data_IF_307079654752
#
_entry.id   IF_307079654752
#
_cell.length_a   1.000
_cell.length_b   1.000
_cell.length_c   1.000
_cell.angle_alpha   90.00
_cell.angle_beta   90.00
_cell.angle_gamma   90.00
#
_symmetry.space_group_name_H-M   'P 1'
#
loop_
_entity.id
_entity.type
_entity.pdbx_description
1 polymer ?
#
# COMPACT_ATOMS: atom_id res chain seq x y z
N UNK A 1 32.93 14.22 -18.27
CA UNK A 1 32.26 13.33 -19.07
C UNK A 1 32.83 11.77 -18.06
N UNK A 2 31.41 11.28 -17.20
CA UNK A 2 31.81 10.23 -16.27
C UNK A 2 31.46 8.92 -16.36
N UNK A 3 32.60 8.34 -16.94
CA UNK A 3 32.83 7.20 -17.39
C UNK A 3 32.12 5.99 -17.00
N UNK A 4 30.58 5.88 -17.11
CA UNK A 4 29.66 5.00 -16.09
C UNK A 4 28.67 4.72 -17.56
N UNK A 5 28.64 4.77 -18.70
CA UNK A 5 28.03 4.65 -19.76
C UNK A 5 29.43 3.78 -20.57
N UNK A 6 29.27 2.67 -19.91
CA UNK A 6 29.53 1.28 -20.56
C UNK A 6 28.58 0.14 -20.62
N UNK A 7 27.83 -0.36 -21.67
CA UNK A 7 27.32 -1.51 -21.83
C UNK A 7 27.87 -2.48 -21.16
N UNK A 8 26.91 -2.95 -20.23
CA UNK A 8 26.81 -4.30 -19.43
C UNK A 8 26.82 -4.28 -17.75
N UNK A 9 26.19 -2.75 -17.25
CA UNK A 9 26.11 -3.39 -16.00
C UNK A 9 25.00 -2.76 -15.67
N UNK A 10 23.77 -3.06 -15.30
CA UNK A 10 22.21 -3.44 -15.09
C UNK A 10 22.31 -1.99 -14.13
N UNK A 11 20.88 -1.52 -14.46
CA UNK A 11 20.18 -0.05 -13.92
C UNK A 11 20.46 -0.23 -12.77
N UNK A 12 19.96 -1.62 -11.37
CA UNK A 12 20.14 -1.99 -10.41
C UNK A 12 21.73 -1.71 -9.74
N UNK A 13 22.18 -2.28 -10.31
CA UNK A 13 23.61 -1.85 -10.02
C UNK A 13 24.30 -0.85 -9.87
N UNK A 14 23.77 0.32 -11.28
CA UNK A 14 24.08 1.73 -11.14
C UNK A 14 23.55 2.24 -10.13
N UNK A 15 22.50 2.16 -9.76
CA UNK A 15 21.45 2.85 -8.71
C UNK A 15 21.63 2.96 -7.30
N UNK A 16 22.39 1.17 -7.06
CA UNK A 16 22.92 1.13 -5.92
C UNK A 16 24.14 1.63 -5.71
N UNK A 17 25.26 1.59 -6.47
CA UNK A 17 26.74 2.12 -6.30
C UNK A 17 26.31 3.74 -6.66
N UNK A 18 24.99 4.68 -6.79
CA UNK A 18 25.03 5.84 -6.83
C UNK A 18 24.39 6.49 -5.39
N UNK A 19 23.93 5.23 -4.73
CA UNK A 19 22.85 5.54 -3.52
C UNK A 19 23.31 5.00 -2.21
N UNK A 20 24.21 4.15 -2.26
CA UNK A 20 24.65 3.11 -1.02
C UNK A 20 24.66 4.05 0.00
N UNK A 21 25.15 4.97 0.22
CA UNK A 21 24.99 6.24 1.40
C UNK A 21 23.33 6.43 1.95
N UNK A 22 22.64 6.07 1.01
CA UNK A 22 21.34 6.35 1.55
C UNK A 22 20.22 5.79 2.32
N UNK A 23 21.29 3.79 1.93
CA UNK A 23 20.27 2.95 2.58
C UNK A 23 20.17 2.96 3.70
N UNK A 24 20.76 3.42 5.04
CA UNK A 24 20.19 3.72 6.34
C UNK A 24 19.41 4.18 6.74
N UNK A 25 18.14 3.52 7.45
CA UNK A 25 17.04 3.89 7.72
C UNK A 25 17.41 5.12 8.87
N UNK A 26 16.78 6.21 9.31
CA UNK A 26 16.96 7.20 10.49
C UNK A 26 15.53 6.38 11.34
N UNK A 27 15.74 5.93 12.51
CA UNK A 27 14.12 5.68 13.06
C UNK A 27 13.66 7.04 14.03
N UNK A 28 14.10 7.95 14.18
CA UNK A 28 13.58 9.18 14.60
C UNK A 28 13.03 9.95 13.59
N UNK A 29 12.86 9.81 12.31
CA UNK A 29 12.30 9.97 11.42
C UNK A 29 10.86 9.23 11.41
N UNK A 30 11.16 7.69 11.26
CA UNK A 30 9.63 7.36 10.98
C UNK A 30 8.62 7.38 12.65
N UNK A 31 9.68 7.47 13.64
CA UNK A 31 8.88 7.53 14.85
C UNK A 31 7.98 8.87 14.82
N UNK A 32 8.73 10.33 14.76
CA UNK A 32 8.24 11.31 14.75
C UNK A 32 7.07 11.56 13.55
N UNK A 33 7.37 11.03 11.82
CA UNK A 33 6.20 11.08 11.18
C UNK A 33 5.02 10.35 11.51
N UNK A 34 4.93 9.43 12.31
CA UNK A 34 4.14 8.35 12.46
C UNK A 34 3.59 8.96 14.01
N UNK A 35 4.10 9.20 14.64
CA UNK A 35 3.22 9.99 16.10
C UNK A 35 2.61 11.52 15.23
N UNK A 36 3.24 12.44 14.54
CA UNK A 36 2.39 13.28 14.06
C UNK A 36 1.06 12.79 13.14
N UNK A 37 1.58 11.74 12.30
CA UNK A 37 0.23 11.34 11.18
C UNK A 37 -0.95 10.73 12.03
N UNK A 38 -0.55 9.52 13.43
CA UNK A 38 -1.33 9.30 14.26
C UNK A 38 -2.20 10.22 14.93
N UNK A 39 -1.69 10.94 15.63
CA UNK A 39 -2.20 12.46 15.99
C UNK A 39 -2.90 13.26 15.46
N UNK A 40 -2.62 13.75 13.99
CA UNK A 40 -3.63 14.09 13.31
C UNK A 40 -4.79 13.72 13.15
N UNK A 41 -4.64 12.30 12.89
CA UNK A 41 -5.78 11.27 11.96
C UNK A 41 -6.76 11.32 13.54
N UNK A 42 -6.26 10.59 14.80
CA UNK A 42 -7.14 10.71 15.91
C UNK A 42 -7.95 12.17 16.02
N UNK A 43 -6.81 12.81 16.34
CA UNK A 43 -7.47 14.16 16.22
C UNK A 43 -8.78 15.03 15.27
N UNK A 44 -8.27 14.82 14.42
CA UNK A 44 -9.05 15.17 13.01
C UNK A 44 -10.55 14.37 13.08
N UNK A 45 -10.28 12.84 13.29
CA UNK A 45 -11.28 12.06 13.48
C UNK A 45 -12.14 12.56 14.62
N UNK A 46 -11.73 12.76 16.20
CA UNK A 46 -12.40 12.95 17.06
C UNK A 46 -12.95 14.41 17.03
N UNK A 47 -12.61 15.35 16.57
CA UNK A 47 -13.16 16.56 15.77
C UNK A 47 -14.22 15.90 15.02
N UNK A 48 -14.14 15.80 14.12
CA UNK A 48 -15.10 15.56 12.98
C UNK A 48 -15.93 14.57 13.83
N UNK A 49 -15.89 13.62 14.12
CA UNK A 49 -16.98 12.94 14.78
C UNK A 49 -17.82 13.68 16.09
N UNK A 50 -17.14 14.64 17.17
CA UNK A 50 -18.06 15.73 17.77
C UNK A 50 -18.61 16.96 17.77
N UNK A 51 -18.39 17.48 16.58
CA UNK A 51 -18.54 19.02 16.13
C UNK A 51 -19.90 18.75 15.46
N UNK A 52 -20.79 19.85 16.04
CA UNK A 52 -21.64 20.14 14.83
C UNK A 52 -21.47 21.34 13.71
N UNK A 53 -20.96 21.93 13.84
CA UNK A 53 -20.36 22.39 12.68
C UNK A 53 -19.61 22.10 11.35
N UNK A 54 -20.79 21.54 10.15
CA UNK A 54 -20.61 21.01 9.35
C UNK A 54 -18.82 21.49 8.48
N UNK A 55 -18.42 22.41 8.29
CA UNK A 55 -17.71 22.33 7.86
C UNK A 55 -16.32 22.32 8.96
N UNK A 56 -16.54 22.25 9.53
CA UNK A 56 -15.20 22.36 10.65
C UNK A 56 -14.89 20.77 10.90
N UNK A 57 -16.15 19.71 10.67
CA UNK A 57 -16.15 18.42 10.29
C UNK A 57 -15.76 18.02 9.16
N UNK A 58 -16.15 18.68 7.85
CA UNK A 58 -15.24 18.35 7.36
C UNK A 58 -13.71 18.39 6.86
N UNK A 59 -13.43 19.54 7.57
CA UNK A 59 -12.15 19.59 6.85
C UNK A 59 -11.41 19.07 7.99
N UNK A 60 -11.84 18.40 9.48
CA UNK A 60 -11.34 17.76 10.26
C UNK A 60 -11.05 16.27 9.95
N UNK A 61 -12.34 15.90 9.06
CA UNK A 61 -12.28 14.65 8.33
C UNK A 61 -11.50 14.41 7.00
N UNK A 62 -11.12 15.34 6.63
CA UNK A 62 -10.27 15.62 5.56
C UNK A 62 -8.73 15.65 5.72
N UNK A 63 -8.62 16.25 7.13
CA UNK A 63 -7.15 16.00 7.92
C UNK A 63 -7.18 14.64 8.32
N UNK A 64 -8.00 13.80 8.60
CA UNK A 64 -8.32 12.42 9.11
C UNK A 64 -7.62 11.81 7.97
N UNK A 65 -8.45 11.89 6.86
CA UNK A 65 -8.19 11.15 5.93
C UNK A 65 -7.11 10.99 5.57
N UNK A 66 -6.25 12.30 4.85
CA UNK A 66 -5.11 12.16 4.36
C UNK A 66 -3.67 12.09 5.58
N UNK A 67 -3.92 12.18 6.94
CA UNK A 67 -3.33 11.42 7.89
C UNK A 67 -3.19 10.04 8.16
N UNK A 68 -4.73 9.81 8.14
CA UNK A 68 -4.86 7.91 8.43
C UNK A 68 -4.15 7.38 6.72
N UNK A 69 -4.09 8.00 5.96
CA UNK A 69 -3.40 7.47 4.86
C UNK A 69 -2.00 7.52 4.60
N UNK A 70 -1.41 8.26 5.24
CA UNK A 70 0.20 8.39 5.81
C UNK A 70 0.40 7.39 6.66
N UNK A 71 0.03 7.34 7.47
CA UNK A 71 0.04 6.74 8.49
C UNK A 71 -0.23 5.06 8.46
N UNK A 72 -1.50 4.67 7.65
CA UNK A 72 -1.67 2.93 6.83
C UNK A 72 -0.11 3.04 6.14
N UNK A 73 0.39 3.50 5.33
CA UNK A 73 1.26 3.44 4.30
C UNK A 73 2.86 3.12 5.10
N UNK A 74 2.88 3.49 5.95
CA UNK A 74 3.66 2.59 6.53
C UNK A 74 3.59 1.18 6.73
N UNK A 75 2.68 0.41 6.40
CA UNK A 75 2.75 -0.53 6.52
C UNK A 75 3.73 -1.27 5.30
N UNK A 76 3.68 -0.30 4.62
CA UNK A 76 4.62 -0.76 3.42
C UNK A 76 6.46 -0.46 3.31
N UNK A 77 6.84 0.40 4.45
CA UNK A 77 7.96 0.48 5.05
C UNK A 77 8.41 -0.82 6.04
N UNK A 78 7.22 -1.15 6.92
CA UNK A 78 7.33 -2.37 7.77
C UNK A 78 8.23 -3.62 7.25
N UNK A 79 7.69 -3.75 6.27
CA UNK A 79 7.95 -5.06 5.11
C UNK A 79 9.02 -5.31 5.21
N UNK A 80 10.13 -3.79 4.97
CA UNK A 80 11.24 -4.05 4.31
C UNK A 80 12.40 -3.41 5.53
N UNK A 81 11.99 -2.98 6.60
CA UNK A 81 12.62 -2.70 7.43
C UNK A 81 13.00 -4.25 8.73
N UNK A 82 14.24 -4.13 8.78
CA UNK A 82 14.61 -5.22 9.71
C UNK A 82 14.33 -4.19 11.24
N UNK A 83 14.10 -5.85 12.36
CA UNK A 83 13.78 -5.19 13.64
C UNK A 83 14.53 -4.51 14.44
N UNK A 84 16.25 -4.35 14.02
CA UNK A 84 17.02 -3.42 14.60
C UNK A 84 17.18 -2.29 14.36
N UNK A 85 16.43 -2.23 12.65
CA UNK A 85 16.70 -0.52 12.28
C UNK A 85 15.82 0.51 12.90
N UNK A 86 14.49 0.43 13.66
CA UNK A 86 13.53 0.51 13.80
C UNK A 86 12.96 0.34 14.87
N UNK A 87 14.22 0.32 16.04
CA UNK A 87 13.90 -0.69 17.36
C UNK A 87 12.51 0.10 17.71
N UNK A 88 10.89 -1.18 18.44
CA UNK A 88 9.78 -0.81 18.45
C UNK A 88 8.53 -0.46 17.73
N UNK A 89 8.93 -0.24 16.48
CA UNK A 89 8.53 0.97 15.67
C UNK A 89 7.31 -0.27 14.99
N UNK A 90 7.44 -1.28 14.68
CA UNK A 90 6.39 -2.29 14.48
C UNK A 90 5.27 -2.65 15.58
N UNK A 91 5.83 -2.58 16.80
CA UNK A 91 4.43 -2.71 17.72
C UNK A 91 3.81 -1.40 17.75
N UNK A 92 4.58 -0.44 17.59
CA UNK A 92 4.06 1.04 18.11
C UNK A 92 2.88 1.59 16.82
N UNK A 93 3.18 1.56 15.80
CA UNK A 93 2.47 1.46 15.10
C UNK A 93 1.32 0.28 14.56
N UNK A 94 1.15 -0.70 15.09
CA UNK A 94 0.04 -1.60 15.39
C UNK A 94 -0.35 -1.28 16.05
N UNK A 95 -0.28 -0.68 17.04
CA UNK A 95 -0.95 -0.17 18.40
C UNK A 95 -1.74 1.20 17.89
N UNK A 96 -1.24 2.16 17.29
CA UNK A 96 -1.72 3.06 17.02
C UNK A 96 -1.99 3.28 15.73
N UNK A 97 -1.95 2.68 14.79
CA UNK A 97 -3.15 2.32 13.50
C UNK A 97 -3.43 1.31 13.49
N UNK A 98 -2.32 0.36 13.23
CA UNK A 98 -2.52 -1.09 12.33
C UNK A 98 -3.77 -1.99 13.17
N UNK A 99 -4.09 -2.22 14.55
CA UNK A 99 -4.95 -2.53 15.60
C UNK A 99 -6.33 -1.67 15.44
N UNK A 100 -6.03 -0.78 16.08
CA UNK A 100 -7.26 -0.08 15.65
C UNK A 100 -8.26 -0.18 14.50
N UNK A 101 -7.36 -0.38 12.71
CA UNK A 101 -8.05 -0.28 11.67
C UNK A 101 -8.07 -1.46 11.61
N UNK A 102 -7.77 -2.24 12.43
CA UNK A 102 -7.99 -4.12 12.25
C UNK A 102 -7.34 -4.39 11.08
N UNK A 103 -6.20 -3.88 10.87
CA UNK A 103 -5.34 -3.82 9.01
C UNK A 103 -3.54 -4.05 10.33
N UNK A 104 -3.04 -5.24 10.79
CA UNK A 104 -2.18 -4.92 11.97
C UNK A 104 -1.30 -5.45 10.74
N UNK A 105 0.29 -5.59 10.86
CA UNK A 105 1.89 -5.69 10.30
C UNK A 105 1.25 -7.22 9.78
N UNK A 106 1.16 -7.94 10.31
CA UNK A 106 0.77 -8.98 9.53
C UNK A 106 0.24 -9.48 8.54
N UNK A 107 -0.79 -8.67 8.29
CA UNK A 107 -1.38 -8.65 6.72
C UNK A 107 -0.88 -8.37 6.00
N UNK A 108 0.83 -7.67 6.05
CA UNK A 108 1.68 -7.62 5.16
C UNK A 108 2.96 -7.66 5.09
N UNK A 109 3.48 -7.87 6.31
CA UNK A 109 4.64 -8.88 6.54
C UNK A 109 5.00 -10.03 5.72
N UNK A 110 6.01 -9.82 4.51
CA UNK A 110 6.18 -10.75 3.85
C UNK A 110 5.40 -11.12 2.54
N UNK A 111 4.42 -10.40 2.26
CA UNK A 111 3.44 -10.39 1.18
C UNK A 111 4.14 -9.80 0.11
N UNK A 112 4.21 -8.37 0.44
CA UNK A 112 5.30 -7.14 -0.50
C UNK A 112 6.56 -7.20 -0.68
N UNK A 113 6.90 -8.42 -0.24
CA UNK A 113 8.67 -8.90 -0.70
C UNK A 113 8.34 -10.33 -1.33
N UNK A 114 7.16 -11.08 -1.43
CA UNK A 114 6.95 -11.44 -3.09
C UNK A 114 6.71 -10.65 -3.97
N UNK A 115 6.38 -9.58 -4.02
CA UNK A 115 5.83 -8.81 -5.02
C UNK A 115 7.56 -8.49 -6.07
N UNK A 116 8.58 -8.22 -5.12
CA UNK A 116 9.90 -7.95 -5.75
C UNK A 116 10.91 -9.10 -5.82
N UNK A 117 9.83 -10.54 -5.74
CA UNK A 117 11.02 -11.36 -5.97
C UNK A 117 10.72 -11.53 -8.04
N UNK A 118 11.70 -11.37 -8.20
CA UNK A 118 12.05 -12.21 -9.91
C UNK A 118 11.16 -12.59 -10.26
N UNK A 119 11.18 -14.08 -9.94
CA UNK A 119 10.50 -15.03 -10.54
C UNK A 119 9.23 -15.17 -10.30
N UNK A 120 8.60 -13.88 -9.82
CA UNK A 120 7.18 -14.69 -8.61
C UNK A 120 6.48 -12.63 -9.27
N UNK A 121 7.18 -11.74 -9.67
CA UNK A 121 6.49 -9.84 -9.87
C UNK A 121 5.56 -10.48 -11.05
N UNK A 122 4.41 -10.43 -11.35
CA UNK A 122 3.53 -10.09 -12.60
C UNK A 122 3.30 -11.43 -12.84
N UNK A 123 3.54 -12.65 -11.84
CA UNK A 123 2.87 -13.74 -12.25
C UNK A 123 1.57 -14.06 -11.30
N UNK A 124 1.02 -15.34 -11.46
CA UNK A 124 -0.26 -15.77 -10.29
C UNK A 124 0.47 -15.83 -9.05
N UNK A 125 1.74 -15.89 -8.46
CA UNK A 125 2.20 -16.18 -7.53
C UNK A 125 2.69 -14.60 -7.15
N UNK A 126 2.18 -13.64 -7.56
CA UNK A 126 2.17 -12.21 -7.02
C UNK A 126 0.90 -11.95 -5.91
N UNK A 127 1.12 -11.51 -5.08
CA UNK A 127 0.45 -11.07 -4.25
C UNK A 127 -0.43 -9.80 -4.43
N UNK A 128 0.25 -9.06 -4.88
CA UNK A 128 -0.12 -7.62 -5.19
C UNK A 128 0.31 -7.25 -6.83
N UNK A 129 -0.20 -7.99 -8.06
CA UNK A 129 -0.11 -8.43 -9.27
C UNK A 129 -1.62 -8.52 -9.94
N UNK A 130 -2.44 -8.00 -10.80
CA UNK A 130 -3.37 -8.17 -11.57
C UNK A 130 -3.28 -8.03 -12.94
N UNK A 131 -3.24 -8.38 -13.89
CA UNK A 131 -3.27 -8.00 -14.89
C UNK A 131 -4.80 -6.75 -15.55
N UNK A 132 -4.77 -5.78 -14.99
CA UNK A 132 -5.77 -4.84 -14.69
C UNK A 132 -5.96 -3.78 -16.12
N UNK A 133 -4.64 -3.56 -16.69
CA UNK A 133 -4.87 -2.94 -18.03
C UNK A 133 -5.35 -3.96 -19.14
N UNK A 134 -6.20 -5.46 -18.53
CA UNK A 134 -6.87 -5.91 -19.53
C UNK A 134 -8.76 -6.65 -19.13
N UNK A 135 -8.84 -5.66 -18.34
CA UNK A 135 -10.03 -5.54 -17.82
C UNK A 135 -10.81 -4.79 -18.80
N UNK A 136 -12.45 -4.69 -18.67
CA UNK A 136 -13.22 -3.55 -19.29
C UNK A 136 -13.10 -2.57 -18.69
N UNK A 137 -13.74 -1.29 -18.79
CA UNK A 137 -13.42 0.11 -17.88
C UNK A 137 -14.53 -0.02 -17.09
N UNK A 138 -15.70 -0.18 -17.09
CA UNK A 138 -16.62 -1.48 -15.79
C UNK A 138 -15.66 -1.75 -14.60
N UNK A 139 -15.05 -3.08 -14.88
CA UNK A 139 -14.52 -4.21 -13.86
C UNK A 139 -13.35 -3.10 -13.44
N UNK A 140 -12.82 -2.92 -14.09
CA UNK A 140 -11.97 -1.64 -13.56
C UNK A 140 -12.12 -0.59 -12.26
N UNK A 141 -13.41 0.13 -13.12
CA UNK A 141 -14.29 1.10 -11.69
C UNK A 141 -14.84 0.30 -11.13
N UNK A 142 -15.30 -0.75 -11.18
CA UNK A 142 -14.93 -2.19 -9.80
C UNK A 142 -14.30 -2.17 -8.85
N UNK A 143 -13.33 -2.57 -9.45
CA UNK A 143 -11.68 -2.46 -8.53
C UNK A 143 -11.52 -1.38 -8.36
N UNK A 144 -12.00 -0.37 -8.67
CA UNK A 144 -11.49 0.95 -7.35
C UNK A 144 -12.40 1.33 -6.64
N UNK A 145 -13.59 1.06 -6.87
CA UNK A 145 -14.91 1.53 -5.72
C UNK A 145 -14.81 0.31 -4.64
N UNK A 146 -14.58 -1.14 -5.03
CA UNK A 146 -14.82 -1.82 -3.81
C UNK A 146 -14.13 -1.14 -2.73
N UNK A 147 -12.85 -0.50 -2.88
CA UNK A 147 -12.26 -0.58 -1.64
C UNK A 147 -12.58 0.37 -0.89
N UNK A 148 -14.12 1.10 -1.11
CA UNK A 148 -14.89 1.48 -0.01
C UNK A 148 -15.10 0.56 1.12
N UNK A 149 -15.34 -0.60 0.28
CA UNK A 149 -15.78 -1.72 1.62
C UNK A 149 -14.92 -2.18 2.63
N UNK A 150 -13.67 -1.85 2.13
CA UNK A 150 -12.73 -2.64 3.18
C UNK A 150 -13.05 -2.50 4.72
N UNK A 151 -13.37 -1.32 5.27
CA UNK A 151 -13.39 -1.26 6.93
C UNK A 151 -14.38 -2.82 6.88
N UNK A 152 -15.66 -2.92 6.50
CA UNK A 152 -16.48 -3.98 6.62
C UNK A 152 -15.78 -5.34 6.52
N UNK A 153 -15.11 -5.68 5.34
CA UNK A 153 -14.33 -6.49 5.42
C UNK A 153 -13.37 -6.87 6.60
N UNK A 154 -12.86 -5.82 7.30
CA UNK A 154 -11.56 -5.82 7.57
C UNK A 154 -12.52 -6.39 9.39
N UNK A 155 -13.69 -5.59 9.75
CA UNK A 155 -14.73 -5.77 10.65
C UNK A 155 -15.01 -7.22 10.59
N UNK A 156 -15.45 -7.43 9.49
CA UNK A 156 -16.09 -8.85 9.35
C UNK A 156 -14.57 -10.39 9.73
N UNK A 157 -13.66 -10.06 9.39
CA UNK A 157 -12.56 -10.76 9.37
C UNK A 157 -12.33 -10.62 11.04
N UNK A 158 -12.37 -9.52 11.46
CA UNK A 158 -11.76 -9.33 13.13
C UNK A 158 -12.72 -9.96 14.27
N UNK A 159 -13.93 -9.31 13.93
CA UNK A 159 -14.88 -10.14 15.21
C UNK A 159 -15.53 -10.84 14.93
N UNK A 160 -15.21 -11.52 13.67
CA UNK A 160 -16.26 -12.89 13.67
C UNK A 160 -14.98 -13.93 12.98
N UNK A 161 -14.13 -13.81 12.22
CA UNK A 161 -13.86 -15.07 11.51
C UNK A 161 -12.64 -15.53 12.31
N UNK A 162 -11.60 -14.46 12.75
CA UNK A 162 -10.44 -14.65 13.74
C UNK A 162 -11.40 -15.48 15.05
N UNK A 163 -11.78 -14.85 16.12
CA UNK A 163 -12.53 -15.90 16.63
C UNK A 163 -12.71 -17.30 16.63
N UNK A 164 -13.80 -17.45 15.58
CA UNK A 164 -14.35 -18.84 15.26
C UNK A 164 -12.60 -19.59 14.54
N UNK A 165 -12.05 -18.99 13.82
CA UNK A 165 -10.55 -19.54 13.24
C UNK A 165 -10.04 -20.34 14.62
N UNK A 166 -10.26 -19.63 15.51
CA UNK A 166 -9.31 -21.03 16.81
C UNK A 166 -10.38 -21.68 16.77
N UNK A 167 -11.30 -21.94 16.98
CA UNK A 167 -12.87 -22.78 17.15
C UNK A 167 -12.56 -24.09 15.87
N UNK A 168 -13.05 -23.53 14.74
CA UNK A 168 -12.64 -24.90 13.50
C UNK A 168 -11.65 -24.17 12.78
N UNK A 169 -10.77 -26.20 13.19
CA UNK A 169 -9.26 -25.74 12.07
C UNK A 169 -9.39 -25.36 10.67
N UNK A 170 -10.19 -25.50 9.74
CA UNK A 170 -10.73 -25.23 8.31
C UNK A 170 -10.64 -24.00 7.86
N UNK A 171 -11.29 -23.27 8.74
CA UNK A 171 -11.28 -21.74 9.05
C UNK A 171 -10.09 -21.11 9.03
N UNK A 172 -9.44 -21.98 10.41
CA UNK A 172 -8.22 -21.51 10.82
C UNK A 172 -7.27 -21.41 9.78
N UNK A 173 -7.18 -22.31 8.83
CA UNK A 173 -6.22 -22.66 7.50
C UNK A 173 -6.53 -21.68 6.72
N UNK A 174 -7.83 -21.29 6.20
CA UNK A 174 -8.51 -20.42 5.45
C UNK A 174 -8.45 -18.50 5.54
N UNK A 175 -8.40 -18.47 7.04
CA UNK A 175 -7.75 -17.28 7.23
C UNK A 175 -6.06 -16.88 7.56
N UNK A 176 -5.83 -17.76 7.74
CA UNK A 176 -4.31 -17.92 7.69
C UNK A 176 -3.51 -18.12 6.14
N UNK A 177 -3.96 -18.32 5.26
CA UNK A 177 -3.78 -18.56 4.05
C UNK A 177 -4.25 -17.75 2.96
N UNK A 178 -5.67 -16.64 3.21
CA UNK A 178 -6.66 -16.29 2.12
C UNK A 178 -6.35 -14.76 3.24
N UNK A 179 -6.82 -14.99 4.25
CA UNK A 179 -7.35 -13.58 4.89
C UNK A 179 -5.97 -12.73 5.59
N UNK A 180 -4.92 -13.18 5.69
CA UNK A 180 -4.13 -13.00 6.35
C UNK A 180 -2.81 -12.22 5.64
N UNK A 181 -3.18 -11.15 4.72
CA UNK A 181 -2.80 -10.70 3.79
C UNK A 181 -3.44 -9.67 2.71
N UNK A 182 -2.91 -8.37 2.93
CA UNK A 182 -4.22 -7.20 1.66
C UNK A 182 -3.00 -7.64 1.29
N UNK A 183 -3.99 -7.92 -0.20
CA UNK A 183 -3.48 -8.51 -1.50
C UNK A 183 -4.46 -7.68 -3.09
N UNK A 184 -3.99 -7.96 -3.72
CA UNK A 184 -4.40 -7.24 -5.33
C UNK A 184 -5.52 -8.60 -5.72
N UNK A 185 -4.35 -9.30 -5.93
CA UNK A 185 -4.05 -10.66 -6.70
C UNK A 185 -5.59 -11.92 -5.25
N UNK A 186 -6.61 -12.27 -6.06
CA UNK A 186 -7.69 -12.77 -5.11
C UNK A 186 -7.36 -14.48 -5.01
N UNK A 187 -6.32 -14.74 -5.97
CA UNK A 187 -6.06 -16.14 -6.07
C UNK A 187 -4.75 -16.51 -5.11
N UNK A 188 -4.21 -15.40 -4.29
CA UNK A 188 -2.72 -16.01 -3.37
C UNK A 188 -3.03 -16.56 -2.62
N UNK A 189 -1.73 -17.12 -2.22
CA UNK A 189 -2.42 -18.31 -1.05
C UNK A 189 -0.89 -17.86 -0.26
N UNK A 190 -0.88 -17.50 1.04
CA UNK A 190 0.31 -17.58 1.59
C UNK A 190 0.73 -19.09 2.41
N UNK A 191 2.00 -19.17 1.47
CA UNK A 191 2.78 -20.95 1.20
C UNK A 191 3.08 -21.53 2.33
N UNK A 192 3.79 -20.38 3.55
CA UNK A 192 4.29 -21.04 4.98
C UNK A 192 3.63 -20.71 5.91
N UNK A 193 2.20 -21.75 6.14
CA UNK A 193 1.76 -21.81 7.22
C UNK A 193 2.84 -22.58 8.77
N UNK A 194 3.75 -23.07 8.71
CA UNK A 194 4.93 -23.33 9.61
C UNK A 194 5.34 -22.32 10.66
N UNK A 195 5.20 -20.96 9.83
CA UNK A 195 6.13 -19.46 10.42
C UNK A 195 5.24 -18.83 10.86
N UNK A 196 3.46 -19.87 11.30
CA UNK A 196 2.87 -18.72 12.00
C UNK A 196 2.86 -18.42 13.33
N UNK A 197 3.96 -17.20 13.86
CA UNK A 197 4.66 -16.45 14.93
C UNK A 197 3.53 -16.00 16.17
N UNK A 198 3.94 -16.47 17.36
CA UNK A 198 2.83 -15.64 18.07
C UNK A 198 3.14 -14.48 17.79
N UNK A 199 3.75 -13.34 17.30
CA UNK A 199 3.34 -12.08 17.45
C UNK A 199 2.23 -11.54 16.54
N UNK A 200 2.16 -12.76 15.52
CA UNK A 200 0.63 -12.42 14.43
C UNK A 200 -0.45 -13.07 14.77
N UNK A 201 -0.29 -14.10 15.80
CA UNK A 201 -1.74 -14.51 16.37
C UNK A 201 -1.97 -13.42 17.97
N UNK A 202 -1.18 -13.09 18.13
CA UNK A 202 -1.32 -11.55 19.14
C UNK A 202 -1.90 -10.72 18.67
N UNK A 203 -1.41 -10.33 17.66
CA UNK A 203 -1.99 -8.79 16.76
C UNK A 203 -3.67 -9.84 15.94
N UNK A 204 -3.87 -10.76 15.69
CA UNK A 204 -5.09 -10.96 15.39
C UNK A 204 -6.35 -11.02 16.65
N UNK A 205 -6.02 -11.77 18.12
CA UNK A 205 -6.45 -11.57 18.81
C UNK A 205 -6.23 -9.74 19.35
N UNK A 206 -5.57 -8.68 19.59
CA UNK A 206 -5.69 -7.37 19.46
C UNK A 206 -6.98 -6.99 18.42
N UNK A 207 -6.80 -7.44 17.05
CA UNK A 207 -7.70 -6.63 15.91
C UNK A 207 -8.89 -7.34 16.65
N UNK A 208 -10.00 -8.59 17.14
CA UNK A 208 -10.59 -9.50 17.33
C UNK A 208 -11.24 -9.02 18.87
N UNK A 209 -10.06 -8.40 19.95
CA UNK A 209 -10.39 -7.52 21.33
C UNK A 209 -11.12 -6.54 20.83
N UNK A 210 -10.11 -5.42 20.11
CA UNK A 210 -10.23 -3.86 19.66
C UNK A 210 -11.78 -4.09 19.04
N UNK A 211 -12.09 -4.77 18.07
CA UNK A 211 -13.61 -4.68 17.57
C UNK A 211 -14.60 -4.97 18.29
N UNK A 212 -14.58 -6.14 19.53
CA UNK A 212 -15.31 -6.25 20.68
C UNK A 212 -15.65 -5.20 21.28
N UNK A 213 -14.52 -4.50 21.75
CA UNK A 213 -14.25 -3.05 22.40
C UNK A 213 -15.51 -1.92 22.07
N UNK A 214 -15.04 -1.72 20.69
CA UNK A 214 -15.97 -0.83 20.25
C UNK A 214 -17.31 -1.21 19.81
N UNK A 215 -17.62 -2.63 19.74
CA UNK A 215 -18.68 -2.49 19.04
C UNK A 215 -19.84 -2.70 20.82
N UNK A 216 -19.34 -3.51 21.66
CA UNK A 216 -19.68 -3.36 23.24
C UNK A 216 -20.29 -1.65 23.82
N UNK A 217 -19.06 -1.14 23.49
CA UNK A 217 -19.35 0.26 23.87
C UNK A 217 -20.10 1.45 23.25
N UNK A 218 -20.56 0.74 21.51
CA UNK A 218 -21.18 1.22 21.32
C UNK A 218 -22.64 0.61 21.72
N UNK A 219 -22.90 -0.54 21.29
CA UNK A 219 -24.61 -0.76 22.22
C UNK A 219 -24.53 -0.92 23.51
N UNK A 220 -24.04 -0.65 24.10
CA UNK A 220 -23.93 0.04 25.94
C UNK A 220 -24.38 1.41 25.85
N UNK A 221 -24.35 2.29 24.49
CA UNK A 221 -24.23 3.42 24.20
C UNK A 221 -22.75 4.91 24.92
N UNK A 222 -22.28 4.02 25.38
CA UNK A 222 -20.99 4.84 26.00
C UNK A 222 -20.28 5.02 24.78
N UNK A 223 -20.20 4.65 23.60
CA UNK A 223 -19.76 5.26 22.27
C UNK A 223 -21.10 5.65 20.85
N UNK A 224 -21.08 7.09 20.74
CA UNK A 224 -21.51 7.40 19.76
C UNK A 224 -21.84 6.81 18.87
N UNK A 225 -22.73 6.32 17.94
CA UNK A 225 -23.04 5.96 16.76
C UNK A 225 -22.35 6.33 15.54
N UNK A 226 -22.68 8.22 15.53
CA UNK A 226 -22.10 9.13 15.07
C UNK A 226 -20.44 8.89 15.02
N UNK A 227 -20.00 8.89 15.88
CA UNK A 227 -18.38 8.25 16.13
C UNK A 227 -18.04 7.11 15.50
N UNK A 228 -18.77 6.29 15.81
CA UNK A 228 -18.61 5.02 14.45
C UNK A 228 -18.59 4.85 13.62
N UNK A 229 -19.87 5.72 12.74
CA UNK A 229 -20.15 6.03 10.77
C UNK A 229 -19.00 7.01 10.51
N UNK A 230 -18.39 8.16 11.65
CA UNK A 230 -17.42 8.79 10.72
C UNK A 230 -16.43 8.03 10.66
N UNK A 231 -15.61 7.52 11.62
CA UNK A 231 -14.65 6.54 11.65
C UNK A 231 -14.61 5.17 10.58
N UNK A 232 -15.88 4.36 9.71
CA UNK A 232 -15.94 4.08 8.77
C UNK A 232 -15.64 4.61 7.49
N UNK A 233 -16.05 6.02 7.52
CA UNK A 233 -16.37 6.91 6.27
C UNK A 233 -14.93 7.73 5.89
N UNK A 234 -13.89 7.62 6.95
CA UNK A 234 -12.76 8.08 7.26
C UNK A 234 -11.87 6.63 6.75
N UNK A 235 -11.84 6.12 7.07
CA UNK A 235 -11.51 4.70 6.73
C UNK A 235 -11.40 4.44 5.19
N UNK A 236 -12.91 4.32 4.97
CA UNK A 236 -13.40 4.18 3.60
C UNK A 236 -12.60 4.53 2.53
N UNK A 237 -12.56 6.55 2.98
CA UNK A 237 -12.06 7.14 1.67
C UNK A 237 -10.88 6.91 1.99
N UNK A 238 -9.66 6.76 2.70
CA UNK A 238 -8.27 6.56 2.72
C UNK A 238 -7.78 5.10 2.46
N UNK A 239 -9.15 3.89 1.68
CA UNK A 239 -8.80 3.13 1.32
C UNK A 239 -8.58 3.19 -0.53
N UNK A 240 -9.99 4.11 -0.37
CA UNK A 240 -10.47 4.55 -1.58
C UNK A 240 -8.99 4.96 -2.23
N UNK A 241 -8.34 5.84 -1.71
CA UNK A 241 -7.47 7.15 -2.17
C UNK A 241 -6.09 6.09 -2.48
N UNK A 242 -5.90 4.88 -1.03
CA UNK A 242 -5.12 3.77 -1.47
C UNK A 242 -5.00 3.01 -2.52
N UNK A 243 -6.54 2.73 -3.25
CA UNK A 243 -6.57 2.05 -4.36
C UNK A 243 -6.84 2.82 -5.47
N UNK A 244 -6.66 3.94 -5.53
CA UNK A 244 -6.63 4.79 -6.49
C UNK A 244 -5.04 5.09 -6.87
N UNK A 245 -4.35 5.02 -6.16
CA UNK A 245 -2.37 5.15 -6.12
C UNK A 245 -2.58 3.74 -6.80
N UNK A 246 -3.05 2.60 -6.16
CA UNK A 246 -2.90 1.23 -6.32
C UNK A 246 -2.66 1.29 -7.72
N UNK A 247 -4.22 1.49 -8.50
CA UNK A 247 -3.79 1.73 -9.99
C UNK A 247 -3.34 2.05 -10.68
N UNK A 248 -2.40 3.71 -9.91
CA UNK A 248 -1.48 4.15 -10.85
C UNK A 248 0.12 3.61 -10.16
N UNK A 249 -0.15 2.84 -10.08
CA UNK A 249 1.61 2.22 -8.89
C UNK A 249 2.20 1.21 -10.21
N UNK A 250 1.48 0.73 -11.11
CA UNK A 250 2.02 0.09 -12.51
C UNK A 250 1.18 0.06 -13.50
N UNK A 251 1.77 -0.06 -14.71
CA UNK A 251 0.98 0.23 -16.22
C UNK A 251 0.48 -1.10 -16.14
N UNK A 252 0.32 -2.51 -15.71
CA UNK A 252 -0.62 -3.51 -15.82
C UNK A 252 -0.86 -4.28 -16.45
N UNK A 253 0.47 -4.48 -17.88
CA UNK A 253 0.45 -5.16 -19.16
C UNK A 253 0.90 -5.92 -18.66
N UNK A 254 1.03 -6.75 -18.15
CA UNK A 254 2.00 -8.13 -18.20
C UNK A 254 0.99 -9.20 -17.84
N UNK A 255 0.83 -10.30 -18.16
CA UNK A 255 -0.68 -11.57 -18.50
C UNK A 255 -0.21 -12.86 -17.98
N UNK A 256 0.56 -12.88 -16.81
CA UNK A 256 0.88 -14.02 -15.82
C UNK A 256 2.56 -14.44 -16.21
N UNK A 257 3.47 -13.85 -17.44
CA UNK A 257 4.48 -13.74 -17.77
C UNK A 257 5.48 -13.43 -16.72
N UNK A 258 7.10 -14.41 -16.42
CA UNK A 258 8.05 -13.67 -16.39
C UNK A 258 8.52 -12.48 -16.82
N UNK A 259 8.90 -11.77 -15.86
CA UNK A 259 9.58 -10.62 -16.21
C UNK A 259 11.19 -10.24 -16.04
N UNK A 260 11.91 -9.44 -16.32
CA UNK A 260 13.16 -9.16 -16.16
C UNK A 260 13.47 -8.01 -15.12
N UNK A 261 14.21 -7.47 -14.26
CA UNK A 261 14.17 -6.45 -13.45
C UNK A 261 14.05 -5.32 -14.13
N UNK A 262 14.35 -5.18 -15.31
CA UNK A 262 14.25 -3.67 -16.46
C UNK A 262 12.66 -3.69 -16.88
N UNK A 263 12.42 -4.64 -17.18
CA UNK A 263 10.55 -4.80 -17.80
C UNK A 263 9.93 -4.38 -16.21
N UNK A 264 10.10 -5.17 -14.58
CA UNK A 264 9.53 -4.70 -13.86
C UNK A 264 9.49 -3.29 -13.38
N UNK A 265 10.72 -2.67 -13.43
CA UNK A 265 11.07 -1.38 -13.42
C UNK A 265 10.13 -0.52 -14.38
N UNK A 266 10.12 -1.04 -15.62
CA UNK A 266 9.63 -0.30 -16.60
C UNK A 266 7.84 -0.43 -16.56
N UNK A 267 7.58 -1.57 -15.69
CA UNK A 267 5.92 -1.79 -15.77
C UNK A 267 6.00 -0.93 -14.15
N UNK A 268 6.72 -0.35 -13.46
CA UNK A 268 6.08 0.42 -12.06
C UNK A 268 6.14 2.20 -12.34
N UNK A 269 5.24 2.64 -11.78
CA UNK A 269 5.59 4.06 -11.78
C UNK A 269 6.23 4.75 -10.62
N UNK A 270 6.94 6.03 -11.36
CA UNK A 270 7.38 7.08 -10.02
C UNK A 270 6.24 8.24 -10.50
N UNK A 271 5.48 9.31 -9.78
CA UNK A 271 5.55 10.80 -9.99
C UNK A 271 5.92 11.31 -9.23
N UNK A 272 7.53 11.82 -9.28
CA UNK A 272 8.21 12.74 -8.93
C UNK A 272 7.38 14.20 -9.09
N UNK A 273 8.43 14.95 -8.09
CA UNK A 273 8.04 16.51 -8.39
C UNK A 273 8.35 16.65 -10.06
N UNK A 274 7.93 17.86 -9.91
CA UNK A 274 7.18 19.10 -9.73
C UNK A 274 6.06 18.79 -9.21
N UNK A 275 5.16 17.59 -8.80
CA UNK A 275 4.36 17.23 -8.62
C UNK A 275 4.22 17.15 -7.01
N UNK A 276 3.70 18.71 -6.44
CA UNK A 276 3.68 18.32 -4.78
C UNK A 276 2.39 17.67 -4.43
N UNK A 277 1.52 17.03 -4.87
CA UNK A 277 0.55 16.90 -4.67
C UNK A 277 0.35 15.19 -4.57
N UNK A 278 1.57 14.72 -5.29
CA UNK A 278 2.16 13.13 -4.81
C UNK A 278 2.19 13.11 -3.95
N UNK A 279 2.97 13.69 -2.99
CA UNK A 279 2.71 13.41 -1.22
C UNK A 279 1.93 13.44 -0.66
N UNK A 280 0.50 13.64 -0.70
CA UNK A 280 -1.07 13.63 -0.10
C UNK A 280 -1.43 12.06 -0.63
N UNK A 281 -1.41 11.87 -2.26
CA UNK A 281 -2.09 10.42 -2.52
C UNK A 281 -0.93 9.38 -2.58
N UNK A 282 0.21 9.49 -2.70
CA UNK A 282 1.27 8.84 -2.49
C UNK A 282 2.42 9.19 -1.03
N UNK A 283 1.94 9.38 -0.28
CA UNK A 283 2.96 9.19 0.63
C UNK A 283 4.01 8.55 1.18
N UNK A 284 4.73 8.58 2.07
CA UNK A 284 5.87 7.26 2.63
C UNK A 284 6.54 6.69 1.48
N UNK A 285 7.33 7.85 0.74
CA UNK A 285 7.56 7.00 -0.63
C UNK A 285 7.29 6.62 -2.02
N UNK A 286 5.88 6.35 -1.62
CA UNK A 286 5.14 5.98 -2.67
C UNK A 286 4.65 6.23 -4.00
N UNK A 287 4.96 7.31 -4.10
CA UNK A 287 5.83 8.05 -5.19
C UNK A 287 6.31 8.11 -5.96
N UNK A 288 7.91 7.26 -5.45
CA UNK A 288 9.04 6.62 -6.08
C UNK A 288 8.46 5.14 -6.38
N UNK A 289 7.63 4.55 -6.32
CA UNK A 289 7.21 3.04 -6.64
C UNK A 289 8.07 2.36 -7.54
N UNK A 290 8.25 2.95 -8.81
CA UNK A 290 9.58 2.25 -9.94
C UNK A 290 11.01 2.22 -8.70
N UNK A 291 11.32 3.43 -8.50
CA UNK A 291 12.51 3.33 -7.86
C UNK A 291 12.88 2.59 -6.84
N UNK A 292 11.35 2.48 -5.90
CA UNK A 292 11.52 1.35 -4.69
C UNK A 292 11.80 0.20 -5.16
N UNK A 293 11.39 -0.50 -5.92
CA UNK A 293 11.19 -1.74 -7.02
C UNK A 293 12.68 -2.09 -7.52
N UNK A 294 13.60 -0.57 -7.94
CA UNK A 294 14.89 -0.68 -8.10
C UNK A 294 15.62 -1.22 -7.12
N UNK A 295 15.32 -0.15 -5.63
CA UNK A 295 16.07 -0.24 -4.22
C UNK A 295 14.97 -0.66 -3.32
N UNK A 296 14.51 -1.80 -2.95
CA UNK A 296 13.34 -2.23 -1.93
C UNK A 296 13.47 -1.85 -0.82
N UNK A 297 15.16 -1.75 -0.39
CA UNK A 297 15.71 -1.65 0.55
C UNK A 297 15.78 0.00 1.32
N UNK A 298 15.76 0.86 0.22
CA UNK A 298 16.26 2.22 0.43
C UNK A 298 14.83 3.31 1.51
N UNK A 299 15.00 3.88 2.68
CA UNK A 299 14.16 3.96 3.19
C UNK A 299 13.33 5.19 2.93
N UNK A 300 11.89 5.42 2.88
CA UNK A 300 11.59 6.42 2.53
C UNK A 300 11.82 8.08 2.06
N UNK A 301 12.07 7.92 3.07
CA UNK A 301 12.52 9.80 3.75
C UNK A 301 13.85 9.62 2.75
N UNK A 302 14.50 8.81 1.96
CA UNK A 302 15.74 8.60 0.79
C UNK A 302 15.38 8.69 -0.29
N UNK A 303 14.55 8.30 -0.61
CA UNK A 303 13.77 7.92 -1.76
C UNK A 303 14.22 9.47 -2.90
N UNK A 304 13.67 10.61 -2.16
CA UNK A 304 13.76 11.86 -3.06
C UNK A 304 14.95 12.08 -3.59
N UNK A 305 15.72 12.11 -2.61
CA UNK A 305 16.83 12.31 -2.87
C UNK A 305 18.09 11.09 -3.68
N UNK A 306 17.58 10.15 -3.45
CA UNK A 306 17.81 9.17 -4.25
C UNK A 306 17.51 9.25 -5.44
N UNK A 307 16.39 9.43 -6.00
CA UNK A 307 15.56 9.34 -7.15
C UNK A 307 16.33 11.22 -7.88
N UNK A 308 16.98 12.15 -7.34
CA UNK A 308 17.43 13.19 -7.78
C UNK A 308 18.68 13.02 -8.12
N UNK A 309 19.31 12.16 -7.31
CA UNK A 309 20.62 11.75 -7.79
C UNK A 309 20.78 11.03 -9.02
N UNK A 310 19.76 9.91 -8.83
CA UNK A 310 20.03 9.31 -9.99
C UNK A 310 19.61 9.57 -11.34
N UNK A 311 18.72 10.68 -11.30
CA UNK A 311 18.03 12.01 -12.74
C UNK A 311 19.15 12.49 -13.06
N UNK A 312 19.97 12.99 -12.36
CA UNK A 312 21.47 13.81 -12.45
C UNK A 312 22.60 12.78 -13.11
N UNK A 313 22.89 12.22 -12.68
CA UNK A 313 23.86 10.59 -12.75
C UNK A 313 23.87 10.38 -14.31
N UNK A 314 22.71 9.76 -14.42
CA UNK A 314 22.44 8.78 -15.32
C UNK A 314 22.19 9.51 -16.79
N UNK A 315 22.57 8.93 -18.02
CA UNK A 315 21.98 9.72 -19.53
C UNK A 315 20.97 9.82 -20.05
N UNK A 316 20.11 10.97 -20.44
CA UNK A 316 18.81 11.12 -20.47
C UNK A 316 18.31 9.74 -21.81
N UNK A 317 19.09 9.27 -22.10
CA UNK A 317 18.38 8.13 -22.93
C UNK A 317 18.62 6.39 -22.23
N UNK A 318 18.56 6.92 -20.70
CA UNK A 318 18.64 5.62 -19.73
C UNK A 318 17.03 5.17 -19.58
N UNK A 319 16.49 4.08 -19.45
CA UNK A 319 15.31 3.63 -19.27
C UNK A 319 14.72 4.16 -17.82
N UNK A 320 15.66 4.85 -16.78
CA UNK A 320 15.40 5.48 -16.09
C UNK A 320 14.51 6.47 -15.98
N UNK A 321 13.93 7.13 -17.08
CA UNK A 321 13.97 8.36 -17.11
C UNK A 321 12.16 8.16 -17.86
N UNK A 322 11.71 6.98 -18.18
CA UNK A 322 10.65 6.44 -18.50
C UNK A 322 9.74 5.88 -17.84
N UNK A 323 10.02 5.65 -16.22
CA UNK A 323 9.21 5.00 -15.65
C UNK A 323 8.60 6.35 -14.67
N UNK A 324 8.48 7.40 -15.66
CA UNK A 324 7.51 8.69 -14.59
C UNK A 324 6.43 8.70 -15.23
N UNK A 325 5.51 9.34 -14.54
CA UNK A 325 4.43 10.13 -14.96
C UNK A 325 4.11 11.42 -13.89
N UNK A 326 3.57 11.89 -15.00
CA UNK A 326 2.90 13.65 -14.40
C UNK A 326 2.30 13.22 -12.94
N UNK A 327 1.19 13.00 -12.93
CA UNK A 327 -0.15 13.07 -11.87
C UNK A 327 -0.73 11.67 -11.81
N UNK A 328 -1.60 11.53 -10.83
CA UNK A 328 -2.43 10.85 -10.27
C UNK A 328 -3.40 10.42 -11.25
N UNK A 329 -3.97 11.74 -12.05
CA UNK A 329 -5.12 11.99 -12.66
C UNK A 329 -4.92 11.47 -14.44
N UNK A 330 -3.76 12.41 -14.77
CA UNK A 330 -3.38 11.59 -16.14
C UNK A 330 -3.21 10.08 -16.14
N UNK A 331 -1.91 9.50 -15.46
CA UNK A 331 -2.18 8.05 -15.33
C UNK A 331 -3.23 7.30 -15.51
N UNK A 332 -4.51 7.68 -13.86
CA UNK A 332 -5.50 7.00 -14.52
C UNK A 332 -6.14 7.12 -15.81
N UNK A 333 -6.16 8.69 -16.59
CA UNK A 333 -6.98 8.13 -17.38
C UNK A 333 -5.88 7.78 -18.50
N UNK A 334 -4.74 7.79 -18.85
CA UNK A 334 -4.25 6.87 -20.07
C UNK A 334 -4.79 5.34 -19.17
N UNK A 335 -4.63 4.74 -18.28
CA UNK A 335 -4.78 3.26 -17.88
C UNK A 335 -6.23 2.87 -18.52
N UNK A 336 -7.47 3.85 -17.89
CA UNK A 336 -8.91 3.80 -18.47
C UNK A 336 -8.96 4.38 -20.05
N UNK A 337 -8.03 4.79 -20.91
CA UNK A 337 -8.36 4.67 -22.14
C UNK A 337 -7.29 3.41 -22.63
N UNK A 338 -6.37 3.38 -22.45
CA UNK A 338 -5.70 1.85 -23.05
C UNK A 338 -7.02 0.86 -23.09
N UNK A 339 -7.39 0.76 -21.73
CA UNK A 339 -8.04 -0.92 -21.22
C UNK A 339 -9.79 -0.28 -22.39
N UNK A 340 -9.84 0.59 -22.52
CA UNK A 340 -10.91 0.94 -23.42
C UNK A 340 -10.55 0.59 -24.98
N UNK A 341 -9.79 0.77 -25.27
CA UNK A 341 -9.29 0.41 -26.88
C UNK A 341 -8.89 -0.74 -26.92
N UNK A 342 -8.14 -1.80 -25.87
CA UNK A 342 -7.95 -3.17 -25.69
C UNK A 342 -9.25 -3.66 -26.15
N UNK A 343 -10.28 -3.11 -24.97
CA UNK A 343 -11.78 -3.92 -25.47
C UNK A 343 -12.54 -3.88 -26.43
N UNK A 344 -12.30 -2.68 -27.15
CA UNK A 344 -12.97 -1.96 -28.75
C UNK A 344 -12.09 -3.16 -29.83
N UNK A 345 -11.26 -3.50 -29.64
CA UNK A 345 -10.53 -3.93 -30.39
C UNK A 345 -10.38 -5.92 -30.06
N UNK A 346 -10.48 -5.98 -29.10
CA UNK A 346 -11.07 -7.50 -28.61
C UNK A 346 -12.98 -7.73 -28.88
N UNK A 347 -13.79 -6.78 -29.18
CA UNK A 347 -14.91 -7.20 -29.79
C UNK A 347 -15.21 -6.93 -31.30
N UNK A 348 -14.37 -6.32 -32.09
CA UNK A 348 -14.46 -6.51 -33.30
C UNK A 348 -14.27 -8.02 -33.62
N UNK A 349 -14.89 -8.33 -35.09
CA UNK A 349 -15.08 -10.36 -35.19
C UNK A 349 -13.46 -10.32 -36.14
N UNK A 350 -12.56 -10.89 -35.83
CA UNK A 350 -11.04 -11.02 -36.66
C UNK A 350 -12.20 -11.22 -37.91
N UNK A 351 -11.45 -10.64 -39.18
CA UNK A 351 -11.85 -10.62 -40.77
C UNK A 351 -11.11 -11.88 -41.00
#
# INVERSE_FOLDING_TARGET
MNKLASEGVSLTKQAYGLTEDLMTPNAAVYWIDLVISAALMWGGFLLAATTLNLAVGLVAGLVSVLALYRGLSFIHELTHLRADETPGFRLGWNVLIGTPLMTPSLMYEGVHNIHHIKDRFGTALDPEYLPLSRFTPLKLAGFLFVALLAPLGVILRSAILIPLSFVFPPLGRYVKTRLSALMINPDFVREDLNRWRPEWVAQDVACWLWSWAVIAATVAGWLPVRFVLTGLAIFAVATFVNQARTLVAHHWDNDGGKMSLDEQFLDSVNVPPPNLASELWAPVGLRYHALHHLLPRLPYHNLGKAHARLAQALGADSVYHRASEKGLFEALADLFRRVARKSEAASQPAE
#
